data_IF_623665987363
#
_entry.id   IF_623665987363
#
_cell.length_a   1.000
_cell.length_b   1.000
_cell.length_c   1.000
_cell.angle_alpha   90.00
_cell.angle_beta   90.00
_cell.angle_gamma   90.00
#
_symmetry.space_group_name_H-M   'P 1'
#
loop_
_entity.id
_entity.type
_entity.pdbx_description
1 polymer ?
#
# COMPACT_ATOMS: atom_id res chain seq x y z
N UNK A 1 -12.37 12.38 -0.79
CA UNK A 1 -12.43 12.40 0.71
C UNK A 1 -11.41 12.06 1.52
N UNK A 2 -11.02 13.25 2.48
CA UNK A 2 -9.73 13.73 3.20
C UNK A 2 -9.47 12.77 4.37
N UNK A 3 -10.83 11.98 4.75
CA UNK A 3 -11.23 11.24 6.39
C UNK A 3 -11.31 9.86 6.13
N UNK A 4 -10.46 9.19 5.02
CA UNK A 4 -10.21 7.85 5.47
C UNK A 4 -10.11 7.74 7.29
N UNK A 5 -11.01 6.63 7.29
CA UNK A 5 -11.51 6.09 8.53
C UNK A 5 -9.97 6.08 9.24
N UNK A 6 -9.63 6.74 10.25
CA UNK A 6 -8.56 6.48 11.07
C UNK A 6 -9.13 5.29 11.85
N UNK A 7 -9.00 3.88 10.89
CA UNK A 7 -8.99 2.43 11.98
C UNK A 7 -8.09 2.56 12.91
N UNK A 8 -7.44 1.12 13.59
CA UNK A 8 -6.57 1.16 14.70
C UNK A 8 -5.54 0.75 13.93
N UNK A 9 -4.72 1.62 14.17
CA UNK A 9 -3.52 1.56 13.95
C UNK A 9 -2.55 2.77 13.36
N UNK A 10 -1.60 3.09 12.70
CA UNK A 10 -0.89 3.93 12.49
C UNK A 10 -0.62 3.85 10.85
N UNK A 11 -1.85 3.49 9.73
CA UNK A 11 -1.98 3.58 8.72
C UNK A 11 -1.93 4.95 8.30
N UNK A 12 -1.11 5.62 7.88
CA UNK A 12 -0.77 7.07 6.84
C UNK A 12 -1.00 6.83 5.74
N UNK A 13 -2.13 7.32 5.30
CA UNK A 13 -2.21 7.51 3.57
C UNK A 13 -1.96 8.80 2.81
N UNK A 14 -0.79 8.93 2.31
CA UNK A 14 -0.61 10.01 0.98
C UNK A 14 -0.95 9.74 -0.28
N UNK A 15 -1.97 10.79 -1.02
CA UNK A 15 -1.69 11.20 -2.07
C UNK A 15 -0.66 12.27 -2.81
N UNK A 16 -0.26 11.71 -3.56
CA UNK A 16 0.83 12.71 -4.88
C UNK A 16 0.07 12.71 -6.23
N UNK A 17 0.75 13.89 -7.01
CA UNK A 17 0.73 13.67 -8.05
C UNK A 17 2.17 12.92 -8.70
N UNK A 18 2.13 12.66 -9.86
CA UNK A 18 2.87 11.97 -11.18
C UNK A 18 4.52 13.19 -10.87
N UNK A 19 4.51 13.41 -10.12
CA UNK A 19 5.50 14.65 -9.85
C UNK A 19 6.82 14.08 -9.18
N UNK A 20 7.77 14.08 -9.25
CA UNK A 20 9.28 13.14 -9.28
C UNK A 20 9.27 13.93 -7.88
N UNK A 21 9.38 15.10 -7.85
CA UNK A 21 10.14 15.75 -6.24
C UNK A 21 9.10 15.31 -5.43
N UNK A 22 7.55 15.57 -5.89
CA UNK A 22 6.33 15.49 -4.94
C UNK A 22 6.73 13.70 -4.18
N UNK A 23 6.67 13.01 -5.20
CA UNK A 23 7.01 11.35 -4.82
C UNK A 23 8.24 11.02 -3.88
N UNK A 24 9.55 11.47 -4.44
CA UNK A 24 10.79 11.55 -3.73
C UNK A 24 10.70 12.30 -1.96
N UNK A 25 9.83 13.56 -2.04
CA UNK A 25 9.67 13.96 -0.47
C UNK A 25 8.52 12.76 -0.06
N UNK A 26 7.52 12.35 -0.19
CA UNK A 26 6.69 11.91 0.22
C UNK A 26 7.40 10.29 0.86
N UNK A 27 8.24 10.18 -0.08
CA UNK A 27 8.71 8.91 0.10
C UNK A 27 10.04 8.97 1.03
N UNK A 28 10.64 9.62 1.05
CA UNK A 28 11.68 10.17 2.11
C UNK A 28 11.24 10.09 3.63
N UNK A 29 9.85 11.47 3.50
CA UNK A 29 9.23 11.41 5.19
C UNK A 29 8.76 10.27 5.66
N UNK A 30 8.01 9.11 4.63
CA UNK A 30 7.19 7.74 4.97
C UNK A 30 8.00 6.53 5.39
N UNK A 31 9.40 6.28 4.69
CA UNK A 31 10.07 5.57 4.94
C UNK A 31 10.97 5.78 5.94
N UNK A 32 11.36 6.83 6.57
CA UNK A 32 11.91 7.41 8.27
C UNK A 32 11.05 7.46 9.30
N UNK A 33 9.71 7.40 9.00
CA UNK A 33 8.68 7.15 9.82
C UNK A 33 7.70 5.88 10.53
N UNK A 34 7.75 4.91 8.87
CA UNK A 34 7.06 3.72 9.00
C UNK A 34 7.98 2.45 8.58
N UNK A 35 7.74 1.45 9.28
CA UNK A 35 8.02 -0.01 9.34
C UNK A 35 8.14 -0.30 8.11
N UNK A 36 7.26 -0.20 7.35
CA UNK A 36 6.75 -0.79 5.78
C UNK A 36 5.72 0.57 5.17
N UNK A 37 6.47 0.67 3.89
CA UNK A 37 6.23 1.57 3.19
C UNK A 37 5.22 1.32 1.59
N UNK A 38 4.01 1.44 1.25
CA UNK A 38 3.65 1.08 0.12
C UNK A 38 3.08 1.87 -0.62
N UNK A 39 3.45 1.65 -1.92
CA UNK A 39 3.02 2.47 -3.33
C UNK A 39 2.31 1.50 -3.93
N UNK A 40 1.69 2.79 -4.77
CA UNK A 40 0.84 2.00 -6.05
C UNK A 40 0.66 2.87 -7.27
N UNK A 41 1.07 2.47 -8.28
CA UNK A 41 0.95 3.11 -9.50
C UNK A 41 2.34 3.84 -10.10
N UNK A 42 2.17 4.56 -11.12
CA UNK A 42 3.62 5.01 -11.43
C UNK A 42 4.50 4.00 -12.01
N UNK A 43 4.54 2.64 -12.70
CA UNK A 43 5.65 1.50 -12.96
C UNK A 43 4.98 1.45 -14.45
N UNK A 44 4.29 1.56 -14.95
CA UNK A 44 3.92 1.03 -15.97
C UNK A 44 4.93 1.66 -17.21
N UNK A 45 4.37 1.68 -18.66
CA UNK A 45 5.05 2.03 -20.05
C UNK A 45 5.35 3.15 -20.12
N UNK A 46 4.50 4.26 -20.05
CA UNK A 46 3.80 5.64 -20.24
C UNK A 46 5.02 6.65 -19.56
N UNK A 47 4.86 7.87 -20.29
CA UNK A 47 5.28 8.83 -19.80
C UNK A 47 5.25 8.98 -18.24
N UNK A 48 4.13 9.38 -18.34
CA UNK A 48 3.92 9.63 -16.79
C UNK A 48 3.92 8.99 -15.86
N UNK A 49 4.27 7.24 -16.21
CA UNK A 49 5.21 6.59 -15.60
C UNK A 49 6.10 6.75 -14.63
N UNK A 50 6.46 7.76 -13.59
CA UNK A 50 7.73 8.15 -12.98
C UNK A 50 8.11 7.33 -11.73
N UNK A 51 7.21 6.63 -10.92
CA UNK A 51 7.43 6.20 -10.03
C UNK A 51 9.05 5.04 -9.56
N UNK A 52 9.10 4.59 -10.34
CA UNK A 52 10.20 3.56 -10.29
C UNK A 52 11.47 4.71 -10.12
N UNK A 53 11.64 5.51 -10.99
CA UNK A 53 12.82 6.76 -11.21
C UNK A 53 13.15 7.55 -10.21
N UNK A 54 11.59 7.89 -9.51
CA UNK A 54 11.34 8.47 -8.19
C UNK A 54 11.91 7.71 -7.16
N UNK A 55 11.74 7.07 -6.81
CA UNK A 55 12.12 5.74 -5.82
C UNK A 55 14.06 5.21 -6.07
N UNK A 56 14.25 5.60 -7.33
CA UNK A 56 15.84 5.15 -7.70
C UNK A 56 16.58 6.69 -6.72
N UNK A 57 15.97 7.67 -7.42
CA UNK A 57 16.35 8.81 -6.88
C UNK A 57 16.12 9.23 -5.21
N UNK A 58 15.07 8.66 -4.72
CA UNK A 58 14.97 9.03 -3.19
C UNK A 58 15.99 7.76 -2.30
N UNK A 59 16.35 7.01 -3.38
CA UNK A 59 17.18 5.67 -2.37
C UNK A 59 18.98 6.11 -2.85
N UNK A 60 19.10 7.59 -3.84
CA UNK A 60 20.48 7.42 -4.28
C UNK A 60 21.05 6.18 -5.12
N UNK A 61 20.09 5.53 -5.68
CA UNK A 61 20.76 4.45 -6.91
C UNK A 61 19.93 4.53 -8.55
N UNK A 62 21.05 3.87 -8.90
CA UNK A 62 21.10 3.99 -10.44
C UNK A 62 19.65 3.03 -10.73
N UNK A 63 18.66 3.57 -11.87
CA UNK A 63 17.56 3.02 -11.92
C UNK A 63 18.20 2.33 -13.58
N UNK A 64 18.10 0.81 -13.49
CA UNK A 64 19.15 0.33 -14.72
C UNK A 64 17.63 -0.77 -14.99
N UNK A 65 18.06 -1.44 -16.40
CA UNK A 65 17.52 -2.51 -16.86
C UNK A 65 17.93 -3.89 -16.12
N UNK A 66 16.52 -4.30 -15.67
CA UNK A 66 16.70 -5.65 -14.61
C UNK A 66 16.75 -6.47 -15.64
N UNK A 67 17.64 -7.22 -15.90
CA UNK A 67 17.67 -8.86 -16.20
C UNK A 67 16.55 -9.98 -15.93
N UNK A 68 16.19 -9.99 -15.07
CA UNK A 68 15.24 -11.10 -14.78
C UNK A 68 14.09 -10.24 -15.32
N UNK A 69 13.48 -8.85 -14.95
CA UNK A 69 12.57 -8.32 -15.08
C UNK A 69 11.85 -8.63 -16.77
N UNK A 70 12.93 -8.44 -17.34
CA UNK A 70 12.92 -8.39 -18.85
C UNK A 70 12.82 -9.32 -19.04
N UNK A 71 13.54 -10.81 -19.23
CA UNK A 71 13.06 -11.92 -19.62
C UNK A 71 11.19 -12.22 -19.17
N UNK A 72 11.28 -11.75 -17.62
CA UNK A 72 9.53 -12.29 -17.63
C UNK A 72 8.49 -11.83 -18.58
N UNK A 73 9.11 -9.73 -18.78
CA UNK A 73 8.39 -9.09 -20.11
C UNK A 73 8.48 -9.98 -21.21
N UNK A 74 9.48 -10.14 -21.57
CA UNK A 74 9.54 -10.85 -22.93
C UNK A 74 8.91 -12.16 -23.11
N UNK A 75 8.79 -13.22 -22.15
CA UNK A 75 8.16 -13.96 -22.39
C UNK A 75 6.70 -14.15 -22.05
N UNK A 76 6.36 -13.60 -21.41
CA UNK A 76 4.73 -13.03 -21.63
C UNK A 76 4.71 -12.18 -22.71
N UNK A 77 5.16 -11.16 -23.57
CA UNK A 77 4.84 -11.06 -24.67
C UNK A 77 5.15 -11.60 -25.78
N UNK A 78 5.72 -12.22 -26.04
CA UNK A 78 6.01 -13.53 -26.56
C UNK A 78 4.88 -14.71 -26.76
N UNK A 79 4.25 -14.92 -25.57
CA UNK A 79 3.49 -16.05 -25.09
C UNK A 79 1.89 -15.12 -25.73
N UNK A 80 1.86 -14.11 -25.44
CA UNK A 80 0.32 -13.47 -25.89
C UNK A 80 0.40 -13.15 -27.69
N UNK A 81 1.42 -13.27 -28.38
CA UNK A 81 1.90 -12.52 -29.39
C UNK A 81 2.07 -11.30 -29.87
N UNK A 82 2.66 -10.36 -28.91
CA UNK A 82 2.56 -8.92 -28.79
C UNK A 82 3.86 -9.17 -28.75
N UNK A 83 4.19 -7.84 -28.99
CA UNK A 83 5.69 -7.07 -29.54
C UNK A 83 6.34 -6.59 -28.29
N UNK A 84 7.16 -6.97 -27.60
CA UNK A 84 8.02 -6.54 -26.62
C UNK A 84 8.73 -5.29 -26.89
N UNK A 85 7.81 -4.13 -27.38
CA UNK A 85 8.77 -2.46 -28.10
C UNK A 85 9.48 -2.26 -26.87
N UNK A 86 10.21 -1.05 -27.38
CA UNK A 86 11.05 -0.19 -26.20
C UNK A 86 10.21 0.98 -25.45
N UNK A 87 9.33 0.59 -25.53
CA UNK A 87 7.99 1.91 -24.39
C UNK A 87 7.49 0.27 -23.51
N UNK A 88 7.35 -0.58 -24.42
CA UNK A 88 7.07 -1.96 -23.29
C UNK A 88 8.71 -2.35 -22.14
N UNK A 89 9.40 -2.60 -22.74
CA UNK A 89 10.77 -2.44 -21.94
C UNK A 89 11.29 -1.85 -20.76
N UNK A 90 10.37 -0.36 -20.36
CA UNK A 90 10.59 0.93 -19.58
C UNK A 90 10.23 0.06 -18.29
N UNK A 91 9.23 -0.80 -18.41
CA UNK A 91 8.84 -1.68 -16.99
C UNK A 91 9.85 -2.74 -16.75
N UNK A 92 10.64 -3.14 -17.20
CA UNK A 92 12.04 -3.68 -17.15
C UNK A 92 13.12 -2.91 -16.17
N UNK A 93 12.80 -1.46 -16.05
CA UNK A 93 13.63 -0.62 -15.19
C UNK A 93 12.92 -0.55 -13.74
N UNK A 94 14.67 -1.11 -12.99
CA UNK A 94 13.99 -1.57 -12.05
C UNK A 94 15.14 -0.67 -11.21
N UNK A 95 15.06 -0.11 -9.55
CA UNK A 95 16.38 0.38 -8.67
C UNK A 95 16.97 -0.43 -8.72
N UNK A 96 18.70 -0.41 -8.65
CA UNK A 96 19.44 -0.90 -8.76
C UNK A 96 19.56 -1.93 -7.29
N UNK A 97 19.91 -2.66 -6.90
CA UNK A 97 19.40 -2.99 -5.71
C UNK A 97 18.01 -4.08 -5.04
N UNK A 98 17.18 -3.43 -5.61
CA UNK A 98 15.72 -3.30 -5.02
C UNK A 98 15.21 -5.28 -5.56
N UNK A 99 14.44 -5.76 -5.14
CA UNK A 99 14.24 -7.40 -5.29
C UNK A 99 12.95 -7.35 -5.93
N UNK A 100 12.49 -8.25 -6.60
CA UNK A 100 10.62 -8.10 -7.63
C UNK A 100 10.32 -8.82 -7.10
N UNK A 101 8.88 -8.39 -7.20
CA UNK A 101 7.60 -8.31 -6.92
C UNK A 101 7.04 -9.38 -7.72
N UNK A 102 6.92 -10.45 -7.62
CA UNK A 102 5.79 -11.34 -8.89
C UNK A 102 4.97 -10.46 -9.00
N UNK A 103 4.12 -10.84 -10.20
CA UNK A 103 2.62 -10.24 -10.92
C UNK A 103 2.52 -11.21 -11.67
N UNK A 104 1.69 -11.99 -11.03
CA UNK A 104 0.63 -13.95 -11.65
C UNK A 104 0.36 -13.23 -12.46
N UNK A 105 -0.27 -11.75 -12.55
CA UNK A 105 -1.95 -11.02 -13.49
C UNK A 105 -1.36 -10.69 -14.91
N UNK A 106 -0.48 -9.82 -15.19
CA UNK A 106 0.31 -9.25 -16.46
C UNK A 106 2.01 -9.00 -16.69
N UNK A 107 2.60 -10.24 -15.69
CA UNK A 107 3.67 -9.95 -16.14
C UNK A 107 5.09 -9.05 -15.27
N UNK A 108 4.21 -7.59 -15.66
CA UNK A 108 5.53 -6.73 -15.11
C UNK A 108 5.51 -6.72 -13.37
N UNK A 109 6.65 -6.63 -13.22
CA UNK A 109 7.12 -6.99 -11.79
C UNK A 109 6.79 -5.60 -11.12
N UNK A 110 6.58 -5.60 -9.98
CA UNK A 110 6.86 -4.84 -8.48
C UNK A 110 8.35 -4.62 -8.12
N UNK A 111 8.60 -4.13 -7.48
CA UNK A 111 9.96 -3.92 -6.26
C UNK A 111 10.05 -3.23 -5.27
N UNK A 112 10.81 -3.92 -4.43
CA UNK A 112 11.10 -3.61 -2.90
C UNK A 112 12.45 -3.22 -3.04
N UNK A 113 12.83 -1.81 -2.39
CA UNK A 113 13.59 -1.56 -2.01
C UNK A 113 13.91 -1.33 -0.51
N UNK A 114 14.82 -2.08 0.40
CA UNK A 114 14.36 -1.62 1.67
C UNK A 114 13.23 -1.92 2.50
N UNK A 115 12.43 -0.94 3.11
CA UNK A 115 11.32 -0.97 3.77
C UNK A 115 10.20 -0.67 2.73
N UNK A 116 10.40 0.11 1.48
CA UNK A 116 9.45 0.50 0.46
C UNK A 116 9.33 -1.07 -0.63
N UNK A 117 8.04 -0.79 -0.82
CA UNK A 117 7.27 -1.61 -1.59
C UNK A 117 6.72 -0.96 -2.57
N UNK A 118 6.82 -1.26 -4.32
CA UNK A 118 6.16 -0.65 -5.19
C UNK A 118 5.39 -1.77 -5.69
N UNK A 119 4.02 -0.97 -6.12
CA UNK A 119 3.16 -2.26 -6.58
C UNK A 119 2.30 -1.24 -8.30
N UNK A 120 2.09 -2.08 -8.99
CA UNK A 120 1.20 -1.36 -9.88
C UNK A 120 0.11 -0.63 -9.55
N UNK A 121 -0.53 0.35 -10.09
CA UNK A 121 -1.57 0.80 -10.04
C UNK A 121 -2.84 0.46 -10.35
N UNK A 122 -3.07 -1.13 -10.87
CA UNK A 122 -4.33 -1.75 -11.19
C UNK A 122 -4.96 -2.61 -10.45
N UNK A 123 -6.49 -2.34 -9.82
CA UNK A 123 -6.50 -2.67 -8.22
C UNK A 123 -6.06 -4.07 -8.44
N UNK A 124 -6.47 -4.89 -9.07
CA UNK A 124 -7.01 -6.25 -8.90
C UNK A 124 -5.10 -6.79 -9.00
N UNK A 125 -4.19 -5.91 -9.98
CA UNK A 125 -2.70 -6.67 -10.27
C UNK A 125 -2.30 -6.00 -8.43
N UNK A 126 -2.66 -4.90 -7.99
CA UNK A 126 -1.98 -4.52 -6.86
C UNK A 126 -1.85 -5.28 -5.36
N UNK A 127 -3.74 -5.33 -5.43
CA UNK A 127 -3.92 -6.47 -4.79
C UNK A 127 -3.49 -8.38 -4.75
N UNK A 128 -3.12 -8.85 -5.58
CA UNK A 128 -2.26 -10.09 -5.83
C UNK A 128 -1.01 -9.68 -5.57
N UNK A 129 -0.26 -8.82 -5.85
CA UNK A 129 0.98 -8.43 -5.37
C UNK A 129 1.31 -8.22 -3.78
N UNK A 130 0.65 -7.44 -3.60
CA UNK A 130 0.08 -7.46 -2.03
C UNK A 130 0.31 -8.67 -1.07
N UNK A 131 -0.80 -9.18 -1.79
CA UNK A 131 -1.02 -10.42 -0.77
C UNK A 131 0.58 -11.48 -0.78
N UNK A 132 1.43 -11.77 -1.56
CA UNK A 132 2.22 -12.41 -2.30
C UNK A 132 3.47 -11.58 -1.20
N UNK A 133 3.33 -10.48 -0.75
CA UNK A 133 4.39 -9.45 0.12
C UNK A 133 4.27 -9.73 1.20
N UNK A 134 2.72 -9.48 1.58
CA UNK A 134 2.33 -10.07 2.85
C UNK A 134 2.66 -11.40 3.25
N UNK A 135 3.01 -12.56 2.58
CA UNK A 135 3.38 -13.64 3.60
C UNK A 135 5.07 -13.72 3.37
N UNK A 136 5.34 -12.53 3.05
CA UNK A 136 7.17 -12.75 3.38
C UNK A 136 7.09 -11.32 4.36
N UNK A 137 6.22 -10.65 5.03
CA UNK A 137 6.78 -9.78 5.98
C UNK A 137 6.20 -10.39 6.81
N UNK A 138 7.56 -10.08 7.73
CA UNK A 138 7.24 -10.53 9.34
C UNK A 138 5.88 -10.23 10.15
N UNK A 139 5.57 -11.63 10.38
CA UNK A 139 3.90 -10.97 11.23
C UNK A 139 4.05 -11.19 12.84
N UNK A 140 5.08 -10.88 13.32
CA UNK A 140 5.12 -10.93 14.72
C UNK A 140 4.31 -10.14 15.35
N UNK A 141 4.12 -8.72 14.90
CA UNK A 141 3.17 -7.89 15.21
C UNK A 141 1.51 -8.28 14.61
N UNK A 142 0.55 -9.58 14.77
CA UNK A 142 -0.45 -9.34 14.61
C UNK A 142 -1.23 -8.57 15.32
N UNK A 143 -1.87 -7.46 14.89
CA UNK A 143 -3.18 -6.97 15.40
C UNK A 143 -4.62 -7.32 15.57
N UNK A 144 -4.60 -7.75 16.95
CA UNK A 144 -6.10 -8.58 17.18
C UNK A 144 -7.35 -7.26 17.16
N UNK A 145 -7.91 -7.40 16.10
CA UNK A 145 -9.12 -6.52 15.75
C UNK A 145 -10.55 -6.78 16.63
N UNK A 146 -10.87 -6.73 17.63
CA UNK A 146 -11.99 -6.98 18.04
C UNK A 146 -13.51 -6.05 17.66
N UNK A 147 -14.40 -6.32 16.66
CA UNK A 147 -15.83 -5.58 16.66
C UNK A 147 -16.96 -6.07 17.64
N UNK A 148 -17.32 -4.97 17.95
CA UNK A 148 -18.32 -5.07 18.87
C UNK A 148 -19.84 -3.83 18.24
N UNK A 149 -20.71 -4.78 18.39
CA UNK A 149 -21.94 -3.98 17.68
C UNK A 149 -22.65 -3.65 19.13
N UNK A 150 -22.85 -1.80 19.33
CA UNK A 150 -23.58 -1.47 20.21
C UNK A 150 -25.23 -0.22 20.06
N UNK A 151 -26.13 -1.48 20.09
CA UNK A 151 -27.53 -0.86 20.31
C UNK A 151 -27.99 0.51 20.84
N UNK A 152 -26.40 1.62 20.83
CA UNK A 152 -26.81 3.32 22.13
C UNK A 152 -26.20 3.98 21.36
N UNK A 153 -26.62 5.35 21.06
CA UNK A 153 -25.99 6.31 21.01
C UNK A 153 -24.57 6.49 21.04
N UNK A 154 -23.81 7.17 20.17
CA UNK A 154 -22.10 7.24 20.71
C UNK A 154 -21.88 8.01 22.10
N UNK A 155 -23.06 9.09 22.40
CA UNK A 155 -22.67 9.86 23.34
C UNK A 155 -22.85 8.98 24.58
N UNK A 156 -23.87 8.01 24.82
CA UNK A 156 -24.12 6.85 25.83
C UNK A 156 -22.92 6.47 26.46
N UNK A 157 -22.13 5.87 25.19
CA UNK A 157 -20.85 4.77 25.47
C UNK A 157 -19.34 5.64 25.31
N UNK A 158 -19.49 6.84 25.29
CA UNK A 158 -18.09 7.61 25.01
C UNK A 158 -17.32 7.82 26.45
N UNK A 159 -18.23 8.08 27.78
CA UNK A 159 -17.50 7.85 28.96
C UNK A 159 -16.87 6.20 29.33
N UNK A 160 -17.78 5.78 28.94
CA UNK A 160 -17.17 3.72 29.24
C UNK A 160 -16.31 3.78 28.23
N UNK A 161 -15.98 4.07 26.61
CA UNK A 161 -14.75 3.83 25.95
C UNK A 161 -13.82 4.86 26.73
N UNK A 162 -13.71 6.07 27.24
CA UNK A 162 -12.65 6.83 27.82
C UNK A 162 -12.12 5.65 29.58
N UNK A 163 -13.21 5.69 30.01
CA UNK A 163 -12.56 4.70 31.58
C UNK A 163 -11.78 3.33 30.77
N UNK A 164 -12.20 3.00 29.76
CA UNK A 164 -11.35 1.62 29.37
C UNK A 164 -10.14 2.23 28.59
N UNK A 165 -9.42 2.88 27.66
CA UNK A 165 -8.47 3.48 27.03
C UNK A 165 -7.57 4.24 28.68
N UNK A 166 -8.51 4.74 29.63
CA UNK A 166 -7.58 4.95 31.59
C UNK A 166 -6.78 3.67 31.65
N UNK A 167 -7.34 2.78 31.70
CA UNK A 167 -6.91 1.46 32.02
C UNK A 167 -5.89 1.03 30.95
N UNK A 168 -6.45 0.51 30.02
CA UNK A 168 -5.95 -0.18 28.95
C UNK A 168 -4.95 0.97 27.77
N UNK A 169 -4.06 0.81 28.30
CA UNK A 169 -2.81 2.12 27.38
C UNK A 169 -2.48 1.21 26.16
N UNK A 170 -2.45 0.24 26.08
CA UNK A 170 -1.76 -0.38 24.93
C UNK A 170 -2.80 -1.41 23.73
N UNK A 171 -4.08 -0.71 24.03
CA UNK A 171 -5.32 -1.09 23.26
C UNK A 171 -5.51 0.45 22.72
N UNK A 172 -6.14 0.17 20.93
CA UNK A 172 -6.72 1.56 20.46
C UNK A 172 -8.34 1.32 20.34
N UNK A 173 -9.22 1.97 20.52
CA UNK A 173 -10.87 1.57 20.65
C UNK A 173 -10.89 3.23 19.72
N UNK A 174 -12.19 2.19 18.53
CA UNK A 174 -12.52 3.44 17.63
C UNK A 174 -13.96 3.40 17.88
N UNK A 175 -14.53 3.95 17.63
CA UNK A 175 -16.46 4.43 17.58
C UNK A 175 -17.01 4.70 16.20
N UNK A 176 -18.10 3.60 15.72
CA UNK A 176 -18.52 4.34 14.47
C UNK A 176 -19.32 4.27 14.20
N UNK A 177 -20.48 5.33 14.69
CA UNK A 177 -21.94 5.04 14.54
C UNK A 177 -22.75 4.94 13.60
N UNK A 178 -23.50 3.97 13.13
CA UNK A 178 -24.44 3.87 12.14
C UNK A 178 -25.67 3.74 12.38
N UNK A 179 -26.57 4.13 11.45
CA UNK A 179 -27.92 4.15 11.50
C UNK A 179 -28.55 3.63 9.79
N UNK A 180 -29.73 2.55 9.88
CA UNK A 180 -29.85 2.18 8.98
C UNK A 180 -31.19 1.91 9.18
N UNK A 181 -31.68 2.46 10.10
CA UNK A 181 -33.87 2.23 10.56
C UNK A 181 -33.59 2.91 11.89
N UNK A 182 -35.14 3.62 11.84
CA UNK A 182 -35.53 3.72 13.61
C UNK A 182 -35.49 2.52 14.51
N UNK A 183 -35.49 1.42 14.10
CA UNK A 183 -34.98 0.37 15.20
C UNK A 183 -33.52 -0.05 15.16
N UNK A 184 -33.03 -0.07 13.79
CA UNK A 184 -31.22 -0.55 13.58
C UNK A 184 -30.52 0.95 13.39
N UNK A 185 -29.91 1.40 14.62
CA UNK A 185 -29.07 2.11 14.78
C UNK A 185 -27.93 1.71 15.95
N UNK A 186 -27.25 2.31 16.17
CA UNK A 186 -26.49 2.54 17.36
C UNK A 186 -24.65 2.75 16.95
N UNK A 187 -23.65 2.07 17.48
CA UNK A 187 -22.01 2.17 17.05
C UNK A 187 -21.61 0.93 16.89
N UNK A 188 -20.39 0.86 16.16
CA UNK A 188 -19.63 -0.31 15.91
C UNK A 188 -18.41 0.38 17.10
N UNK A 189 -17.89 -0.60 17.95
CA UNK A 189 -16.68 -0.55 18.78
C UNK A 189 -15.76 -1.23 18.01
N UNK A 190 -14.95 -1.01 17.75
CA UNK A 190 -13.66 -1.60 17.08
C UNK A 190 -11.94 -1.49 18.35
N UNK A 191 -11.85 -2.37 18.64
CA UNK A 191 -10.44 -2.35 19.89
C UNK A 191 -9.67 -3.50 18.98
#
# INVERSE_FOLDING_TARGET
DPIGSRGLGDVYKRQVSDNKEEIISALNDLRKKFKYVFTTGGIGPTHDDVTAESVAQAFDVELEVNNEAFKILEGYYKKIGSEFNLVRQRMARIPKSAKLIENKISAAPGFNIENVFVFAGIPKVMHAMLDITLEKIDKKDSIIKITIQVGAPEGEIAQILEKILDVWTDISIGSYPFYNSDNDYGVKVEA
#
